data_IF_031752863057
#
_entry.id   IF_031752863057
#
_cell.length_a   1.000
_cell.length_b   1.000
_cell.length_c   1.000
_cell.angle_alpha   90.00
_cell.angle_beta   90.00
_cell.angle_gamma   90.00
#
_symmetry.space_group_name_H-M   'P 1'
#
loop_
_entity.id
_entity.type
_entity.pdbx_description
1 polymer ?
#
# COMPACT_ATOMS: atom_id res chain seq x y z
N UNK A 1 -27.83 27.79 -24.51
CA UNK A 1 -26.52 28.03 -25.57
C UNK A 1 -25.68 27.10 -25.80
N UNK A 2 -26.43 27.01 -27.55
CA UNK A 2 -25.32 26.29 -28.31
C UNK A 2 -23.90 26.57 -28.69
N UNK A 3 -23.17 25.69 -27.88
CA UNK A 3 -21.98 25.83 -28.20
C UNK A 3 -21.45 25.91 -29.75
N UNK A 4 -20.57 26.50 -30.46
CA UNK A 4 -19.58 26.55 -31.47
C UNK A 4 -19.14 25.30 -31.96
N UNK A 5 -19.13 25.15 -33.73
CA UNK A 5 -18.45 23.05 -33.63
C UNK A 5 -17.06 23.44 -32.85
N UNK A 6 -16.59 24.43 -32.60
CA UNK A 6 -14.88 24.38 -32.14
C UNK A 6 -14.52 23.80 -30.94
N UNK A 7 -16.40 24.54 -30.05
CA UNK A 7 -16.52 24.49 -28.51
C UNK A 7 -16.69 22.90 -28.32
N UNK A 8 -17.50 22.04 -29.48
CA UNK A 8 -17.77 21.03 -28.85
C UNK A 8 -16.70 20.27 -29.46
N UNK A 9 -15.93 20.01 -30.23
CA UNK A 9 -14.68 19.34 -30.18
C UNK A 9 -14.01 19.99 -29.29
N UNK A 10 -13.48 20.75 -28.90
CA UNK A 10 -12.39 21.10 -27.43
C UNK A 10 -12.77 20.38 -26.61
N UNK A 11 -14.44 20.05 -25.90
CA UNK A 11 -15.14 19.61 -24.99
C UNK A 11 -14.95 17.55 -25.14
N UNK A 12 -15.26 17.53 -26.44
CA UNK A 12 -15.07 16.29 -26.68
C UNK A 12 -13.21 15.67 -26.09
N UNK A 13 -12.23 16.70 -26.74
CA UNK A 13 -11.37 15.99 -26.42
C UNK A 13 -10.75 16.07 -25.39
N UNK A 14 -11.17 17.26 -24.02
CA UNK A 14 -10.65 17.63 -22.95
C UNK A 14 -11.23 16.45 -21.87
N UNK A 15 -12.64 16.07 -22.07
CA UNK A 15 -13.16 14.53 -21.68
C UNK A 15 -12.45 13.52 -21.72
N UNK A 16 -12.07 13.03 -23.12
CA UNK A 16 -11.38 12.30 -23.61
C UNK A 16 -9.75 11.52 -22.83
N UNK A 17 -9.26 12.89 -22.85
CA UNK A 17 -8.17 13.38 -22.08
C UNK A 17 -8.35 12.90 -20.20
N UNK A 18 -9.20 13.88 -19.78
CA UNK A 18 -9.59 13.75 -18.78
C UNK A 18 -9.90 12.16 -18.35
N UNK A 19 -10.63 11.24 -19.10
CA UNK A 19 -10.92 10.17 -19.03
C UNK A 19 -9.78 9.38 -18.45
N UNK A 20 -8.78 9.27 -19.92
CA UNK A 20 -7.51 8.70 -20.14
C UNK A 20 -6.44 8.68 -18.73
N UNK A 21 -6.42 9.71 -18.21
CA UNK A 21 -5.70 10.37 -17.31
C UNK A 21 -6.00 9.42 -15.77
N UNK A 22 -7.65 9.61 -15.93
CA UNK A 22 -8.56 9.44 -14.87
C UNK A 22 -8.24 7.70 -14.59
N UNK A 23 -8.15 6.94 -15.58
CA UNK A 23 -8.38 5.69 -15.46
C UNK A 23 -6.40 5.43 -15.46
N UNK A 24 -5.47 5.96 -15.71
CA UNK A 24 -4.30 5.93 -15.40
C UNK A 24 -3.90 5.73 -14.01
N UNK A 25 -4.67 7.23 -13.39
CA UNK A 25 -3.79 7.26 -11.99
C UNK A 25 -4.67 5.94 -11.59
N UNK A 26 -6.56 4.99 -11.27
CA UNK A 26 -6.80 4.50 -10.77
C UNK A 26 -5.95 3.51 -11.04
N UNK A 27 -5.36 2.74 -12.00
CA UNK A 27 -4.72 1.79 -12.16
C UNK A 27 -3.43 1.84 -11.67
N UNK A 28 -2.56 3.16 -11.54
CA UNK A 28 -1.56 2.91 -11.10
C UNK A 28 -2.18 2.73 -9.41
N UNK A 29 -3.49 3.91 -8.83
CA UNK A 29 -3.76 3.46 -7.61
C UNK A 29 -3.97 1.77 -6.96
N UNK A 30 -4.70 1.04 -7.56
CA UNK A 30 -5.11 -0.42 -7.72
C UNK A 30 -3.47 -1.25 -7.42
N UNK A 31 -2.77 -1.24 -8.37
CA UNK A 31 -1.67 -1.83 -7.65
C UNK A 31 -0.82 -1.67 -6.69
N UNK A 32 -0.81 0.02 -6.45
CA UNK A 32 -0.24 0.14 -4.92
C UNK A 32 -0.92 -0.21 -3.53
N UNK A 33 -2.16 -0.06 -3.54
CA UNK A 33 -3.56 -0.46 -2.63
C UNK A 33 -3.54 -2.03 -2.80
N UNK A 34 -3.47 -2.48 -3.69
CA UNK A 34 -3.29 -4.16 -3.46
C UNK A 34 -1.95 -4.91 -3.05
N UNK A 35 -0.67 -4.37 -3.40
CA UNK A 35 0.76 -4.56 -3.03
C UNK A 35 0.27 -4.45 -1.82
N UNK A 36 0.67 -3.61 -1.23
CA UNK A 36 0.17 -2.47 0.01
C UNK A 36 -0.29 -3.63 1.36
N UNK A 37 -1.92 -3.84 0.61
CA UNK A 37 -2.45 -4.20 1.80
C UNK A 37 -2.19 -5.74 1.88
N UNK A 38 -1.69 -6.67 1.08
CA UNK A 38 -1.52 -7.86 0.79
C UNK A 38 -0.27 -8.24 1.13
N UNK A 39 1.00 -6.91 1.25
CA UNK A 39 2.16 -7.47 2.58
C UNK A 39 1.85 -6.85 3.91
N UNK A 40 1.26 -5.39 3.84
CA UNK A 40 0.70 -5.58 5.58
C UNK A 40 0.12 -6.55 6.02
N UNK A 41 -1.08 -7.20 5.41
CA UNK A 41 -1.78 -8.19 6.15
C UNK A 41 -1.13 -9.37 6.15
N UNK A 42 0.02 -9.77 5.29
CA UNK A 42 0.57 -11.16 5.31
C UNK A 42 1.37 -10.71 7.10
N UNK A 43 2.03 -9.69 6.86
CA UNK A 43 3.38 -9.26 7.95
C UNK A 43 2.40 -9.31 9.27
N UNK A 44 1.37 -8.43 9.30
CA UNK A 44 0.51 -8.64 11.06
C UNK A 44 0.04 -10.13 11.20
N UNK A 45 -0.61 -10.91 10.26
CA UNK A 45 -1.08 -11.89 10.40
C UNK A 45 0.13 -13.13 11.04
N UNK A 46 1.64 -12.62 10.43
CA UNK A 46 2.25 -14.02 11.10
C UNK A 46 2.79 -13.60 12.21
N UNK A 47 3.39 -11.98 12.63
CA UNK A 47 3.22 -11.64 13.87
C UNK A 47 2.58 -11.89 14.73
N UNK A 48 1.20 -11.39 14.58
CA UNK A 48 -0.02 -12.13 15.36
C UNK A 48 0.02 -13.44 15.64
N UNK A 49 0.15 -14.52 14.56
CA UNK A 49 0.21 -15.81 14.77
C UNK A 49 2.08 -16.19 15.71
N UNK A 50 2.71 -15.67 15.61
CA UNK A 50 4.10 -16.27 16.64
C UNK A 50 3.66 -15.31 18.07
N UNK A 51 3.20 -14.65 18.22
CA UNK A 51 3.09 -13.90 19.56
C UNK A 51 1.77 -14.34 20.21
N UNK A 52 1.35 -15.39 19.49
CA UNK A 52 -0.52 -15.79 19.87
C UNK A 52 0.64 -17.40 20.33
N UNK A 53 1.57 -17.74 19.85
CA UNK A 53 2.29 -19.47 20.45
C UNK A 53 3.23 -19.02 21.41
N UNK A 54 3.71 -18.12 21.62
CA UNK A 54 4.16 -17.58 23.15
C UNK A 54 3.08 -17.35 23.98
N UNK A 55 1.89 -17.58 24.30
CA UNK A 55 0.78 -17.36 25.31
C UNK A 55 0.61 -19.25 25.95
N UNK A 56 0.62 -19.34 26.84
CA UNK A 56 0.44 -20.70 27.83
C UNK A 56 -1.16 -20.34 28.33
N UNK A 57 -1.89 -20.71 28.29
CA UNK A 57 -3.07 -20.86 29.30
C UNK A 57 -2.49 -21.90 30.36
N UNK A 58 -2.93 -21.37 31.42
CA UNK A 58 -2.16 -22.30 32.91
C UNK A 58 -3.61 -22.39 33.49
N UNK A 59 -4.84 -22.90 33.76
CA UNK A 59 -5.97 -22.93 34.21
C UNK A 59 -6.90 -22.05 33.79
N UNK A 60 -7.43 -20.47 34.68
CA UNK A 60 -8.01 -19.54 34.09
C UNK A 60 -6.58 -17.97 34.29
N UNK A 61 -5.48 -18.69 33.77
CA UNK A 61 -4.77 -17.97 33.64
C UNK A 61 -3.93 -17.71 32.26
N UNK A 62 -3.93 -17.02 31.56
CA UNK A 62 -3.01 -16.54 30.39
C UNK A 62 -1.01 -15.97 31.22
N UNK A 63 -0.41 -17.00 30.78
CA UNK A 63 1.15 -16.54 31.11
C UNK A 63 1.78 -16.44 29.82
N UNK A 64 2.82 -15.51 29.59
CA UNK A 64 3.95 -15.03 28.68
C UNK A 64 4.70 -16.20 28.83
N UNK A 65 5.19 -16.72 27.39
CA UNK A 65 5.96 -17.57 27.78
C UNK A 65 7.63 -17.24 27.78
N UNK A 66 7.82 -16.03 27.15
CA UNK A 66 9.14 -15.36 26.41
C UNK A 66 8.25 -13.56 27.46
N UNK A 67 8.98 -13.49 27.86
CA UNK A 67 8.08 -11.79 28.56
C UNK A 67 9.24 -10.92 28.80
N UNK A 68 10.42 -11.22 27.84
CA UNK A 68 11.66 -10.58 27.48
C UNK A 68 11.33 -10.19 25.90
N UNK A 69 10.76 -10.96 25.35
CA UNK A 69 10.99 -10.93 24.06
C UNK A 69 9.71 -9.65 23.41
N UNK A 70 8.58 -9.67 24.53
CA UNK A 70 8.19 -8.53 24.27
C UNK A 70 8.73 -7.49 24.95
N UNK A 71 9.86 -7.62 25.41
CA UNK A 71 10.10 -6.21 26.18
C UNK A 71 11.42 -5.62 25.22
N UNK A 72 11.98 -6.05 23.96
CA UNK A 72 13.01 -6.06 22.89
C UNK A 72 12.34 -4.61 22.32
N UNK A 73 13.07 -3.69 21.80
CA UNK A 73 13.61 -2.55 21.46
C UNK A 73 12.42 -2.40 20.29
N UNK A 74 12.62 -3.42 19.41
CA UNK A 74 12.00 -3.68 18.11
C UNK A 74 10.12 -2.87 18.54
N UNK A 75 9.74 -3.66 19.45
CA UNK A 75 8.63 -3.07 19.58
C UNK A 75 8.24 -1.85 20.13
N UNK A 76 9.01 -0.90 20.65
CA UNK A 76 9.04 0.60 20.88
C UNK A 76 9.52 1.26 19.77
N UNK A 77 9.84 1.04 18.61
CA UNK A 77 10.32 1.17 17.57
C UNK A 77 9.49 1.36 16.56
N UNK A 78 8.76 2.61 15.43
CA UNK A 78 8.39 2.36 14.38
C UNK A 78 8.71 1.65 12.81
N UNK A 79 8.69 0.54 12.96
CA UNK A 79 8.92 -0.30 11.49
C UNK A 79 8.64 0.19 10.53
N UNK A 80 9.07 0.81 9.58
CA UNK A 80 8.95 1.56 8.12
C UNK A 80 8.88 0.53 7.05
N UNK A 81 8.09 -0.72 6.36
CA UNK A 81 8.49 -1.75 5.74
C UNK A 81 8.72 -1.04 4.47
N UNK A 82 10.21 -1.75 3.88
CA UNK A 82 10.94 -1.35 2.97
C UNK A 82 10.20 -1.60 1.67
N UNK A 83 9.74 -2.16 1.24
CA UNK A 83 7.85 -2.59 0.35
C UNK A 83 7.58 -0.84 -0.28
N UNK A 84 7.34 0.08 0.61
CA UNK A 84 6.89 1.29 0.45
C UNK A 84 7.52 2.36 0.01
N UNK A 85 9.08 1.81 0.08
CA UNK A 85 10.49 3.06 -0.44
C UNK A 85 10.96 2.11 -1.57
N UNK A 86 10.65 1.18 -2.01
CA UNK A 86 11.13 0.45 -3.62
C UNK A 86 10.23 0.72 -4.33
N UNK A 87 9.07 0.24 -3.72
CA UNK A 87 7.99 0.50 -5.00
C UNK A 87 7.92 2.16 -5.54
N UNK A 88 7.98 3.00 -4.86
CA UNK A 88 8.47 4.57 -5.51
C UNK A 88 9.56 4.31 -5.80
N UNK A 89 10.76 4.32 -5.90
CA UNK A 89 11.82 4.40 -6.46
C UNK A 89 12.01 3.82 -7.67
N UNK A 90 11.06 2.31 -8.16
CA UNK A 90 11.52 1.59 -8.95
C UNK A 90 10.43 2.02 -10.18
N UNK A 91 8.75 2.72 -9.49
CA UNK A 91 7.88 3.44 -10.34
C UNK A 91 8.31 4.40 -10.94
N UNK A 92 9.80 5.52 -10.30
CA UNK A 92 10.10 6.36 -11.10
C UNK A 92 11.38 6.15 -12.00
N UNK A 93 11.75 5.12 -11.50
CA UNK A 93 13.08 4.52 -12.39
C UNK A 93 12.29 4.44 -14.02
N UNK A 94 10.99 3.43 -13.79
CA UNK A 94 10.20 3.44 -15.35
C UNK A 94 9.83 4.49 -16.18
N UNK A 95 9.07 5.49 -14.81
CA UNK A 95 8.75 6.57 -15.59
C UNK A 95 10.16 7.27 -16.59
N UNK A 96 11.31 7.45 -15.90
CA UNK A 96 12.32 7.88 -16.80
C UNK A 96 12.71 7.62 -17.73
N UNK A 97 12.79 5.98 -17.49
CA UNK A 97 13.38 4.96 -18.77
C UNK A 97 12.01 4.98 -20.16
N UNK A 98 11.10 5.82 -20.18
CA UNK A 98 10.26 5.93 -20.74
C UNK A 98 10.14 6.96 -21.59
N UNK A 99 10.56 8.44 -20.82
CA UNK A 99 11.08 9.35 -21.45
C UNK A 99 12.30 9.62 -22.00
N UNK A 100 13.32 8.83 -22.53
CA UNK A 100 14.56 8.93 -22.73
C UNK A 100 14.56 8.05 -24.37
#
# INVERSE_FOLDING_TARGET
MSLSFQNRIAVHYMIATAIITAILFTAVYLVVFKTVHKNLDNDLSFEANKHTKELKLVGDSIQFLHSDEWQEKEHYEIQVNPVFINSWIKMEALWISLLI
#
